data_IF_809160416899
#
_entry.id   IF_809160416899
#
_cell.length_a   1.000
_cell.length_b   1.000
_cell.length_c   1.000
_cell.angle_alpha   90.00
_cell.angle_beta   90.00
_cell.angle_gamma   90.00
#
_symmetry.space_group_name_H-M   'P 1'
#
loop_
_entity.id
_entity.type
_entity.pdbx_description
1 polymer ?
#
# COMPACT_ATOMS: atom_id res chain seq x y z
N UNK A 1 -2.14 10.44 17.14
CA UNK A 1 -1.29 11.12 17.10
C UNK A 1 -1.20 11.37 15.96
N UNK A 2 -1.21 12.62 14.81
CA UNK A 2 -0.99 12.57 13.57
C UNK A 2 0.11 13.40 13.18
N UNK A 3 0.87 12.49 13.51
CA UNK A 3 2.63 13.00 12.68
C UNK A 3 2.45 12.88 10.60
N UNK A 4 2.40 13.97 10.38
CA UNK A 4 2.49 13.70 9.12
C UNK A 4 4.28 13.40 8.41
N UNK A 5 4.69 12.27 7.35
CA UNK A 5 5.97 12.11 6.75
C UNK A 5 5.32 12.75 5.23
N UNK A 6 6.37 13.71 4.71
CA UNK A 6 6.50 13.62 3.40
C UNK A 6 7.82 13.63 2.98
N UNK A 7 7.88 12.71 1.53
CA UNK A 7 9.35 12.62 0.92
C UNK A 7 8.88 13.66 -0.18
N UNK A 8 10.31 14.20 -0.34
CA UNK A 8 10.28 15.22 -1.61
C UNK A 8 11.70 14.41 -2.72
N UNK A 9 10.75 14.34 -3.54
CA UNK A 9 11.97 13.90 -4.39
C UNK A 9 12.07 14.70 -5.80
N UNK A 10 11.57 15.91 -6.02
CA UNK A 10 11.32 17.55 -6.30
C UNK A 10 10.89 17.05 -7.65
N UNK A 11 10.02 15.79 -7.56
CA UNK A 11 8.87 15.96 -8.78
C UNK A 11 7.54 15.82 -8.50
N UNK A 12 6.72 17.46 -8.91
CA UNK A 12 6.00 17.46 -8.14
C UNK A 12 4.55 16.72 -8.23
N UNK A 13 4.78 15.61 -9.00
CA UNK A 13 3.59 14.89 -8.85
C UNK A 13 3.61 12.93 -7.92
N UNK A 14 4.86 13.45 -6.87
CA UNK A 14 5.00 11.54 -6.62
C UNK A 14 4.50 11.63 -4.94
N UNK A 15 4.33 12.58 -3.92
CA UNK A 15 4.75 12.60 -2.77
C UNK A 15 4.55 13.50 -1.86
N UNK A 16 3.33 13.67 -1.54
CA UNK A 16 2.22 14.25 -0.79
C UNK A 16 1.33 12.60 -0.04
N UNK A 17 2.43 12.00 0.97
CA UNK A 17 1.93 10.66 1.56
C UNK A 17 1.45 11.27 3.17
N UNK A 18 0.12 11.61 3.72
CA UNK A 18 -0.29 11.24 4.56
C UNK A 18 0.11 10.32 5.65
N UNK A 19 1.13 10.23 6.41
CA UNK A 19 1.39 8.99 6.85
C UNK A 19 0.76 9.15 8.40
N UNK A 20 -0.20 8.63 8.97
CA UNK A 20 -0.55 8.70 10.35
C UNK A 20 0.20 7.51 11.25
N UNK A 21 1.34 7.93 11.91
CA UNK A 21 2.24 7.68 12.74
C UNK A 21 1.33 6.78 13.77
N UNK A 22 1.37 5.33 14.54
CA UNK A 22 0.81 5.07 15.67
C UNK A 22 1.47 5.84 16.93
N UNK A 23 0.03 5.83 18.11
CA UNK A 23 0.48 6.52 19.05
C UNK A 23 1.50 5.73 20.06
N UNK A 24 1.89 4.89 19.64
CA UNK A 24 2.67 4.12 21.00
C UNK A 24 3.89 3.93 19.96
N UNK A 25 5.14 3.66 20.69
CA UNK A 25 6.86 3.71 20.09
C UNK A 25 6.47 2.21 19.36
N UNK A 26 6.76 2.06 17.60
CA UNK A 26 7.25 1.01 17.03
C UNK A 26 8.26 1.08 16.38
N UNK A 27 8.71 -0.03 15.94
CA UNK A 27 9.55 0.16 14.70
C UNK A 27 8.66 0.71 13.14
N UNK A 28 8.88 1.21 12.52
CA UNK A 28 8.17 1.66 10.45
C UNK A 28 9.51 1.11 10.06
N UNK A 29 8.87 0.42 8.98
CA UNK A 29 9.36 0.46 8.06
C UNK A 29 8.61 1.15 6.72
N UNK A 30 9.11 1.68 6.29
CA UNK A 30 8.59 2.81 4.57
C UNK A 30 9.19 2.65 4.24
N UNK A 31 9.15 1.53 2.78
CA UNK A 31 9.94 1.13 1.33
C UNK A 31 9.56 2.62 0.47
N UNK A 32 9.99 3.26 0.63
CA UNK A 32 9.61 4.25 -1.30
C UNK A 32 10.99 3.89 -1.85
N UNK A 33 10.11 3.69 -3.41
CA UNK A 33 10.47 3.35 -4.46
C UNK A 33 10.90 5.01 -4.95
N UNK A 34 12.37 5.22 -4.76
CA UNK A 34 12.61 6.40 -5.57
C UNK A 34 13.08 6.20 -7.55
N UNK A 35 12.59 6.80 -7.48
CA UNK A 35 13.25 7.37 -9.57
C UNK A 35 14.58 7.27 -9.66
N UNK A 36 15.25 6.54 -10.55
CA UNK A 36 16.58 6.11 -10.74
C UNK A 36 17.34 7.00 -10.71
N UNK A 37 16.98 8.06 -10.83
CA UNK A 37 17.60 9.49 -11.06
C UNK A 37 17.91 10.47 -10.18
N UNK A 38 17.45 10.20 -9.15
CA UNK A 38 16.64 10.75 -8.08
C UNK A 38 18.33 10.96 -7.09
N UNK A 39 18.56 12.16 -7.41
CA UNK A 39 19.90 12.73 -6.27
C UNK A 39 19.81 13.15 -5.31
N UNK A 40 18.49 13.47 -4.61
CA UNK A 40 18.33 14.06 -3.35
C UNK A 40 16.75 13.93 -3.11
N UNK A 41 16.11 13.42 -2.24
CA UNK A 41 15.09 12.99 -1.47
C UNK A 41 15.27 13.78 -0.07
N UNK A 42 14.12 14.31 0.76
CA UNK A 42 13.97 15.21 1.43
C UNK A 42 12.92 14.98 2.06
N UNK A 43 13.24 14.13 2.91
CA UNK A 43 12.06 13.64 4.31
C UNK A 43 11.50 14.82 5.04
N UNK A 44 10.66 15.04 5.16
CA UNK A 44 9.70 16.19 5.89
C UNK A 44 8.82 15.57 6.84
N UNK A 45 8.76 15.90 8.36
CA UNK A 45 8.36 15.62 9.48
C UNK A 45 7.71 17.00 9.76
N UNK A 46 6.51 16.65 9.57
CA UNK A 46 5.24 17.78 10.28
C UNK A 46 4.35 17.19 11.64
N UNK A 47 5.40 17.91 12.77
CA UNK A 47 4.72 17.73 14.41
C UNK A 47 3.75 18.33 14.71
N UNK A 48 2.18 17.58 14.64
CA UNK A 48 1.15 18.20 15.06
C UNK A 48 0.94 18.32 16.66
N UNK A 49 1.47 17.48 17.19
CA UNK A 49 1.36 17.79 18.45
C UNK A 49 2.86 17.76 19.45
N UNK A 50 2.78 18.52 20.84
CA UNK A 50 3.81 18.53 21.66
C UNK A 50 4.81 17.16 21.71
N UNK A 51 3.36 16.32 22.27
CA UNK A 51 3.65 14.56 22.76
C UNK A 51 3.95 13.78 21.60
N UNK A 52 4.06 13.93 20.30
CA UNK A 52 4.05 13.53 19.09
C UNK A 52 5.72 12.56 19.42
N UNK A 53 5.62 11.58 18.62
CA UNK A 53 6.75 10.61 19.33
C UNK A 53 7.86 11.41 18.16
N UNK A 54 9.29 10.90 18.66
CA UNK A 54 10.33 11.55 17.65
C UNK A 54 10.72 10.06 16.60
N UNK A 55 10.79 10.68 15.54
CA UNK A 55 11.85 9.65 15.20
C UNK A 55 13.35 9.25 15.93
N UNK A 56 13.26 8.14 16.37
CA UNK A 56 14.87 7.90 16.90
C UNK A 56 15.98 7.70 16.35
N UNK A 57 15.46 6.85 15.42
CA UNK A 57 16.29 6.71 14.14
C UNK A 57 15.72 6.72 12.52
N UNK A 58 16.07 7.17 11.43
CA UNK A 58 15.75 6.76 10.65
C UNK A 58 17.07 5.85 9.80
N UNK A 59 17.30 4.83 9.11
CA UNK A 59 17.42 4.35 8.27
C UNK A 59 17.76 4.31 6.85
N UNK A 60 18.35 4.54 5.65
CA UNK A 60 17.97 4.53 4.47
C UNK A 60 18.94 2.92 4.33
N UNK A 61 17.81 2.21 3.61
CA UNK A 61 18.77 0.82 3.33
C UNK A 61 18.11 0.78 1.73
N UNK A 62 18.77 -0.15 1.11
CA UNK A 62 18.39 -0.60 -0.31
C UNK A 62 18.20 -2.14 -0.06
N UNK A 63 17.60 -2.42 0.99
CA UNK A 63 17.26 -3.81 1.28
C UNK A 63 16.39 -3.71 2.27
N UNK A 64 15.26 -4.57 2.34
CA UNK A 64 14.44 -5.28 3.33
C UNK A 64 14.32 -6.32 3.93
N UNK A 65 14.45 -6.74 5.44
CA UNK A 65 14.96 -8.21 5.32
C UNK A 65 13.39 -8.63 5.40
N UNK A 66 13.11 -9.27 4.71
CA UNK A 66 11.62 -10.37 5.09
C UNK A 66 11.84 -11.22 5.30
N UNK A 67 13.01 -12.08 6.40
CA UNK A 67 13.00 -13.00 7.30
C UNK A 67 12.42 -13.11 8.57
N UNK A 68 11.48 -11.94 8.72
CA UNK A 68 10.56 -11.80 9.82
C UNK A 68 10.03 -13.06 10.47
N UNK A 69 11.22 -13.71 11.72
CA UNK A 69 10.66 -14.15 12.83
C UNK A 69 10.22 -14.33 14.15
N UNK A 70 9.27 -13.06 14.09
CA UNK A 70 8.78 -12.83 15.07
C UNK A 70 7.98 -13.91 15.68
N UNK A 71 7.28 -14.50 17.11
CA UNK A 71 7.25 -15.27 17.62
C UNK A 71 5.57 -14.96 16.97
N UNK A 72 5.04 -13.78 17.28
CA UNK A 72 3.37 -13.87 16.85
C UNK A 72 3.26 -13.83 15.19
N UNK A 73 4.30 -14.04 13.97
CA UNK A 73 3.94 -13.61 12.96
C UNK A 73 3.84 -15.18 12.97
N UNK A 74 2.20 -15.22 11.50
CA UNK A 74 1.48 -16.38 11.17
C UNK A 74 2.55 -17.57 10.24
N UNK A 75 2.79 -19.34 10.52
CA UNK A 75 3.43 -19.77 10.21
C UNK A 75 2.35 -19.70 8.22
N UNK A 76 1.29 -20.29 8.26
CA UNK A 76 0.52 -20.23 7.06
C UNK A 76 -0.47 -19.51 6.39
N UNK A 77 -0.76 -18.82 7.52
CA UNK A 77 -2.01 -17.41 7.12
C UNK A 77 -1.08 -16.30 6.53
N UNK A 78 -1.90 -15.93 5.09
CA UNK A 78 -0.84 -14.90 4.29
C UNK A 78 -0.98 -13.93 5.27
N UNK A 79 -0.02 -13.24 5.13
CA UNK A 79 0.10 -11.91 5.52
C UNK A 79 1.07 -11.00 5.08
N UNK A 80 1.19 -9.57 5.20
CA UNK A 80 2.12 -8.49 4.76
C UNK A 80 3.71 -8.81 5.28
N UNK A 81 4.68 -8.69 4.57
CA UNK A 81 5.61 -8.30 4.97
C UNK A 81 5.86 -7.71 6.17
N UNK A 82 5.02 -6.87 6.68
CA UNK A 82 4.91 -5.58 7.51
C UNK A 82 3.48 -4.68 7.67
N UNK A 83 3.27 -4.00 8.49
CA UNK A 83 2.37 -2.72 8.64
C UNK A 83 0.95 -3.55 8.85
N UNK A 84 -0.18 -3.21 8.62
CA UNK A 84 -1.62 -3.58 8.81
C UNK A 84 -1.92 -4.41 8.18
N UNK A 85 -2.74 -4.98 7.88
CA UNK A 85 -3.88 -5.74 7.25
C UNK A 85 -5.18 -6.14 7.78
N UNK A 86 -6.25 -5.75 6.54
CA UNK A 86 -7.82 -6.33 7.06
C UNK A 86 -8.14 -7.13 5.60
N UNK A 87 -9.30 -6.65 5.38
CA UNK A 87 -10.23 -7.22 4.10
C UNK A 87 -9.33 -7.91 3.13
N UNK A 88 -9.22 -9.02 2.89
CA UNK A 88 -9.22 -9.65 1.33
C UNK A 88 -9.73 -9.34 0.71
N UNK A 89 -9.66 -8.73 -0.82
CA UNK A 89 -10.03 -8.27 -1.90
C UNK A 89 -9.75 -8.36 -2.68
N UNK A 90 -10.69 -8.51 -4.12
CA UNK A 90 -10.14 -8.06 -4.95
C UNK A 90 -9.43 -9.14 -5.80
N UNK A 91 -9.95 -10.53 -5.37
CA UNK A 91 -8.84 -11.81 -5.45
C UNK A 91 -9.39 -11.84 -7.07
N UNK A 92 -8.30 -12.40 -8.28
CA UNK A 92 -8.66 -12.76 -9.52
C UNK A 92 -7.53 -13.72 -10.28
N UNK A 93 -7.78 -14.36 -10.94
CA UNK A 93 -7.37 -15.33 -11.44
C UNK A 93 -6.66 -14.84 -12.86
N UNK A 94 -5.42 -14.73 -13.10
CA UNK A 94 -4.92 -14.25 -14.61
C UNK A 94 -3.51 -14.55 -15.34
N UNK A 95 -2.90 -15.04 -16.26
CA UNK A 95 -1.82 -15.34 -16.79
C UNK A 95 -1.04 -17.02 -15.83
N UNK A 96 -2.16 -17.66 -15.08
CA UNK A 96 -1.71 -18.73 -14.41
C UNK A 96 -1.34 -18.46 -13.12
N UNK A 97 -1.68 -17.16 -11.98
CA UNK A 97 -1.55 -16.89 -11.19
C UNK A 97 -2.92 -16.18 -10.61
N UNK A 98 -3.15 -16.59 -8.97
CA UNK A 98 -3.65 -15.89 -8.54
C UNK A 98 -3.55 -14.43 -7.71
N UNK A 99 -3.97 -13.80 -8.04
CA UNK A 99 -3.82 -12.58 -7.53
C UNK A 99 -5.07 -11.97 -6.41
N UNK A 100 -3.86 -11.58 -5.23
CA UNK A 100 -4.92 -11.08 -3.75
C UNK A 100 -4.14 -9.93 -3.32
N UNK A 101 -5.41 -8.99 -3.46
CA UNK A 101 -5.31 -7.51 -3.15
C UNK A 101 -5.58 -8.09 -1.61
N UNK A 102 -5.12 -6.38 -0.88
CA UNK A 102 -5.89 -6.44 0.94
C UNK A 102 -5.70 -5.18 0.80
N UNK A 103 -6.61 -4.84 2.11
CA UNK A 103 -6.58 -3.49 2.82
C UNK A 103 -5.13 -3.54 3.42
N UNK A 104 -4.53 -2.76 3.36
CA UNK A 104 -3.23 -2.18 3.63
C UNK A 104 -2.73 -0.57 4.18
N UNK A 105 -2.37 -1.09 5.14
CA UNK A 105 -1.32 0.14 5.72
C UNK A 105 0.01 -0.44 5.76
N UNK A 106 1.01 0.19 4.90
CA UNK A 106 2.49 -0.11 4.75
C UNK A 106 2.91 1.09 5.81
N UNK A 107 2.27 1.50 6.89
CA UNK A 107 2.93 2.66 7.72
C UNK A 107 2.93 2.26 8.78
N UNK A 108 2.17 1.55 9.39
CA UNK A 108 1.58 1.52 10.86
C UNK A 108 1.38 -0.17 11.42
N UNK A 109 1.42 -0.09 12.24
CA UNK A 109 0.64 -1.57 12.99
C UNK A 109 -1.10 -1.19 13.21
N UNK A 110 -1.65 -0.09 13.07
CA UNK A 110 -2.72 0.25 13.19
C UNK A 110 -3.87 0.13 12.01
N UNK A 111 -4.72 -0.04 11.78
CA UNK A 111 -6.06 0.83 10.92
C UNK A 111 -5.93 2.06 10.38
N UNK A 112 -5.41 2.30 9.20
CA UNK A 112 -5.53 3.74 8.56
C UNK A 112 -4.52 3.79 7.45
N UNK A 113 -4.60 4.83 6.66
CA UNK A 113 -3.93 4.80 5.64
C UNK A 113 -4.13 4.00 4.54
N UNK A 114 -5.36 3.25 4.29
CA UNK A 114 -5.69 2.21 3.72
C UNK A 114 -5.18 2.66 2.17
N UNK A 115 -4.27 1.32 1.81
CA UNK A 115 -4.23 0.66 0.48
C UNK A 115 -4.74 -0.15 -0.42
N UNK A 116 -4.39 -0.54 -1.33
CA UNK A 116 -4.54 -1.82 -1.77
C UNK A 116 -3.35 -2.45 -1.63
N UNK A 117 -3.03 -3.65 -0.71
CA UNK A 117 -1.90 -4.41 -0.71
C UNK A 117 -1.88 -5.49 -2.01
N UNK A 118 -0.71 -6.25 -2.38
CA UNK A 118 -0.87 -6.95 -3.54
C UNK A 118 0.17 -8.39 -3.60
N UNK A 119 -0.08 -9.39 -3.10
CA UNK A 119 0.56 -10.86 -3.50
C UNK A 119 -0.10 -11.58 -4.70
N UNK A 120 0.40 -12.02 -4.88
CA UNK A 120 1.07 -13.23 -6.44
C UNK A 120 1.07 -14.79 -5.86
N UNK A 121 0.03 -15.59 -6.46
CA UNK A 121 0.57 -17.62 -6.21
C UNK A 121 0.37 -18.01 -7.44
N UNK A 122 0.49 -19.53 -7.01
CA UNK A 122 0.65 -20.24 -8.64
C UNK A 122 -0.28 -21.67 -7.89
N UNK A 123 -0.21 -21.46 -6.69
CA UNK A 123 -0.70 -22.42 -5.72
C UNK A 123 -1.65 -22.07 -4.66
N UNK A 124 -1.99 -20.72 -4.37
CA UNK A 124 -2.53 -20.30 -2.98
C UNK A 124 -2.38 -20.66 -2.07
N UNK A 125 -0.99 -20.80 -2.16
CA UNK A 125 0.05 -21.70 -0.40
C UNK A 125 1.26 -20.90 -0.66
N UNK A 126 2.26 -20.76 -1.89
CA UNK A 126 3.16 -19.66 -1.51
C UNK A 126 2.89 -18.34 -2.35
N UNK A 127 3.16 -17.60 -1.60
CA UNK A 127 2.82 -15.94 -1.77
C UNK A 127 4.05 -15.19 -2.12
N UNK A 128 4.35 -14.28 -3.04
CA UNK A 128 4.76 -13.33 -3.56
C UNK A 128 4.52 -12.68 -3.56
N UNK A 129 5.33 -11.41 -2.29
CA UNK A 129 4.69 -9.67 -1.97
C UNK A 129 5.35 -8.79 -3.44
N UNK A 130 3.84 -8.40 -3.33
CA UNK A 130 5.00 -7.08 -4.53
C UNK A 130 4.33 -5.67 -4.04
N UNK A 131 4.45 -4.57 -4.43
CA UNK A 131 4.17 -3.20 -4.36
C UNK A 131 2.83 -3.21 -4.33
N UNK A 132 2.44 -2.03 -3.33
CA UNK A 132 0.60 -1.82 -3.19
C UNK A 132 0.06 -1.88 -4.94
N UNK A 133 -0.52 -2.32 -5.05
CA UNK A 133 -1.55 -2.26 -6.24
C UNK A 133 -2.14 -0.54 -6.87
N UNK A 134 -2.67 -0.13 -5.53
CA UNK A 134 -3.36 0.82 -5.44
C UNK A 134 -3.08 1.68 -3.85
N UNK A 135 -2.38 2.76 -4.57
CA UNK A 135 -2.05 3.89 -3.13
C UNK A 135 -2.69 4.55 -2.50
N UNK A 136 -3.40 4.82 -1.43
CA UNK A 136 -3.75 6.25 -1.10
C UNK A 136 -3.41 7.59 -1.69
N UNK A 137 -4.47 8.24 -1.75
CA UNK A 137 -4.33 9.51 -2.94
C UNK A 137 -4.82 10.88 -2.07
N UNK A 138 -5.25 11.41 -2.95
CA UNK A 138 -5.63 12.76 -2.47
C UNK A 138 -7.38 12.40 -2.72
N UNK A 139 -7.85 11.89 -3.39
CA UNK A 139 -9.49 11.33 -3.30
C UNK A 139 -9.47 10.75 -1.88
N UNK A 140 -8.57 10.23 -1.63
CA UNK A 140 -8.96 9.37 -0.03
C UNK A 140 -8.11 7.99 0.60
N UNK A 141 -8.73 7.44 1.37
CA UNK A 141 -8.15 5.74 1.37
C UNK A 141 -8.53 5.32 0.05
N UNK A 142 -7.96 3.88 0.16
CA UNK A 142 -8.46 3.13 -0.76
C UNK A 142 -9.27 1.90 -0.31
N UNK A 143 -10.86 2.16 0.07
CA UNK A 143 -11.51 0.86 0.70
C UNK A 143 -11.64 -0.44 -0.29
N UNK A 144 -12.01 -0.99 0.26
CA UNK A 144 -12.39 -2.64 -0.29
C UNK A 144 -12.99 -2.53 -1.52
N UNK A 145 -12.89 -3.22 -2.56
CA UNK A 145 -13.67 -3.80 -3.59
C UNK A 145 -13.76 -4.60 -4.54
N UNK A 146 -13.58 -5.35 -5.58
CA UNK A 146 -13.26 -6.37 -6.75
C UNK A 146 -12.91 -6.20 -7.54
N UNK A 147 -12.01 -7.29 -8.05
CA UNK A 147 -11.68 -7.16 -9.64
C UNK A 147 -12.46 -8.09 -10.68
N UNK A 148 -12.19 -7.88 -11.62
CA UNK A 148 -12.13 -8.72 -12.72
C UNK A 148 -11.03 -8.73 -13.52
N UNK A 149 -10.78 -9.37 -14.55
CA UNK A 149 -10.15 -9.77 -15.56
C UNK A 149 -11.13 -9.18 -17.04
N UNK A 150 -10.97 -8.25 -17.66
CA UNK A 150 -11.44 -7.62 -18.86
C UNK A 150 -11.06 -8.61 -20.14
N UNK A 151 -11.17 -9.81 -20.42
CA UNK A 151 -10.99 -10.71 -21.49
C UNK A 151 -10.80 -9.91 -22.88
N UNK A 152 -12.62 -9.16 -22.86
CA UNK A 152 -13.39 -9.06 -24.39
C UNK A 152 -12.84 -7.55 -24.50
N UNK A 153 -12.03 -6.46 -23.75
CA UNK A 153 -11.78 -5.33 -23.58
C UNK A 153 -13.17 -4.30 -23.81
N UNK A 154 -14.40 -5.12 -23.05
CA UNK A 154 -15.61 -4.38 -23.03
C UNK A 154 -15.56 -2.84 -22.48
N UNK A 155 -14.55 -2.75 -21.07
CA UNK A 155 -14.19 -1.67 -20.68
C UNK A 155 -13.56 -0.57 -21.62
N UNK A 156 -12.87 -0.82 -22.35
CA UNK A 156 -11.95 -0.42 -23.21
C UNK A 156 -10.32 0.02 -23.04
N UNK A 157 -10.15 -0.49 -21.85
CA UNK A 157 -9.09 -0.32 -21.36
C UNK A 157 -7.71 -1.45 -21.38
N UNK A 158 -8.24 -2.28 -22.59
CA UNK A 158 -7.58 -3.37 -23.10
C UNK A 158 -7.65 -4.38 -22.56
N UNK A 159 -7.66 -5.60 -24.13
CA UNK A 159 -7.89 -7.19 -23.47
C UNK A 159 -7.13 -7.37 -22.50
N UNK A 160 -7.45 -8.37 -21.62
CA UNK A 160 -6.66 -8.96 -20.53
C UNK A 160 -6.31 -7.97 -19.29
N UNK A 161 -6.64 -6.64 -19.56
CA UNK A 161 -6.25 -5.75 -17.85
C UNK A 161 -6.97 -6.28 -16.98
N UNK A 162 -6.49 -6.03 -15.51
CA UNK A 162 -7.27 -6.11 -14.61
C UNK A 162 -7.81 -4.99 -13.94
N UNK A 163 -9.83 -5.01 -13.85
CA UNK A 163 -10.25 -3.67 -13.67
C UNK A 163 -10.66 -3.85 -12.11
N UNK A 164 -10.35 -3.19 -10.87
CA UNK A 164 -10.26 -2.94 -10.16
C UNK A 164 -11.05 -2.00 -9.60
N UNK A 165 -12.53 -2.44 -9.03
CA UNK A 165 -13.75 -1.34 -8.48
C UNK A 165 -13.30 -1.35 -6.89
N UNK A 166 -13.28 -0.27 -6.52
CA UNK A 166 -12.65 0.62 -5.13
C UNK A 166 -13.86 1.66 -4.60
N UNK A 167 -13.84 1.72 -3.08
CA UNK A 167 -14.67 2.40 -3.01
C UNK A 167 -13.33 3.54 -2.42
N UNK A 168 -13.22 4.48 -2.76
CA UNK A 168 -12.16 6.23 -2.24
C UNK A 168 -13.25 6.48 -1.15
N UNK A 169 -12.61 6.90 -0.12
CA UNK A 169 -12.96 7.60 1.42
C UNK A 169 -12.27 8.23 2.25
N UNK A 170 -13.19 9.69 2.08
CA UNK A 170 -12.41 10.75 2.94
C UNK A 170 -13.23 11.64 3.37
N UNK A 171 -12.71 12.42 4.41
CA UNK A 171 -13.69 13.58 5.03
C UNK A 171 -14.75 14.12 4.18
N UNK A 172 -13.98 15.06 3.37
CA UNK A 172 -13.91 15.88 2.24
C UNK A 172 -15.06 15.55 1.00
N UNK A 173 -14.94 14.20 0.77
CA UNK A 173 -15.65 13.55 -0.40
C UNK A 173 -17.09 12.82 -0.25
N UNK A 174 -16.23 12.16 1.18
CA UNK A 174 -17.24 11.02 1.72
C UNK A 174 -16.78 9.72 0.70
N UNK A 175 -17.88 8.68 0.36
CA UNK A 175 -16.83 7.59 -0.27
C UNK A 175 -17.61 7.41 -1.57
N UNK A 176 -16.83 7.38 -2.78
CA UNK A 176 -17.29 7.61 -3.94
C UNK A 176 -16.56 6.41 -5.02
N UNK A 177 -17.69 5.59 -5.66
CA UNK A 177 -16.82 4.58 -6.22
C UNK A 177 -15.88 4.84 -7.61
N UNK A 178 -15.08 4.28 -7.53
CA UNK A 178 -13.57 4.00 -7.85
C UNK A 178 -13.48 2.97 -8.98
N UNK A 179 -13.00 3.15 -10.07
CA UNK A 179 -12.45 2.28 -10.76
C UNK A 179 -10.59 2.66 -11.40
N UNK A 180 -10.12 1.29 -10.85
CA UNK A 180 -8.76 1.46 -11.03
C UNK A 180 -8.23 0.54 -12.73
N UNK A 181 -7.41 0.22 -13.22
CA UNK A 181 -6.50 -0.76 -13.95
C UNK A 181 -5.12 -1.12 -14.42
N UNK A 182 -5.02 -2.00 -14.32
CA UNK A 182 -3.68 -2.71 -15.15
C UNK A 182 -3.69 -3.54 -16.07
N UNK A 183 -2.58 -3.32 -16.71
CA UNK A 183 -2.57 -3.60 -18.40
C UNK A 183 -1.74 -4.97 -18.48
N UNK A 184 -0.64 -4.91 -17.00
CA UNK A 184 0.71 -5.39 -17.05
C UNK A 184 0.92 -6.45 -15.30
N UNK A 185 -0.55 -6.16 -14.72
CA UNK A 185 -0.43 -7.18 -13.30
C UNK A 185 -0.22 -6.33 -12.39
#
# INVERSE_FOLDING_TARGET
>A
DESQVRLDTGNAADTDMDIRLAQTKVDYFVPFALPADTKVATLRIQKKSKDALCWEEIKLSDTFDTTNTDKFRPVYHHTPLYGWMNDANGLVYKDGEYHLYYQYNPYGSKWGNMHWGHSVSKDLMHWEHLAPAIARDTLGHIFSGSSIVDQENVAGYGAGSILAYYTSASDKNGQIQCLAYSKDN
#
